data_IF_956806229732
#
_entry.id   IF_956806229732
#
_cell.length_a   1.000
_cell.length_b   1.000
_cell.length_c   1.000
_cell.angle_alpha   90.00
_cell.angle_beta   90.00
_cell.angle_gamma   90.00
#
_symmetry.space_group_name_H-M   'P 1'
#
loop_
_entity.id
_entity.type
_entity.pdbx_description
1 polymer ?
#
# COMPACT_ATOMS: atom_id res chain seq x y z
N UNK A 1 29.27 12.08 2.97
CA UNK A 1 29.03 11.37 1.68
C UNK A 1 28.09 10.21 1.74
N UNK A 2 28.47 9.52 2.87
CA UNK A 2 27.67 8.43 3.02
C UNK A 2 26.40 8.57 3.39
N UNK A 3 25.41 9.66 3.72
CA UNK A 3 24.32 9.72 3.84
C UNK A 3 23.71 10.29 2.49
N UNK A 4 24.50 10.91 1.56
CA UNK A 4 23.95 11.53 0.46
C UNK A 4 23.72 10.11 -0.38
N UNK A 5 24.94 9.23 -0.19
CA UNK A 5 24.54 8.16 -0.89
C UNK A 5 23.44 7.08 -0.68
N UNK A 6 23.14 6.86 0.76
CA UNK A 6 21.98 6.46 1.24
C UNK A 6 20.71 7.55 0.79
N UNK A 7 20.55 8.45 1.11
CA UNK A 7 19.44 9.63 -0.07
C UNK A 7 19.23 9.37 -0.87
N UNK A 8 20.27 9.08 -2.14
CA UNK A 8 20.56 8.70 -3.62
C UNK A 8 19.72 7.23 -3.24
N UNK A 9 20.11 5.89 -2.77
CA UNK A 9 19.68 4.85 -2.80
C UNK A 9 18.02 4.68 -2.47
N UNK A 10 17.92 5.57 -1.78
CA UNK A 10 16.63 5.48 -1.14
C UNK A 10 15.36 5.89 -2.48
N UNK A 11 16.01 7.11 -3.03
CA UNK A 11 15.13 8.09 -4.06
C UNK A 11 15.30 7.28 -5.22
N UNK A 12 16.39 6.75 -5.64
CA UNK A 12 16.48 5.65 -6.71
C UNK A 12 15.49 4.16 -6.72
N UNK A 13 15.20 3.95 -5.02
CA UNK A 13 14.41 2.89 -4.64
C UNK A 13 12.60 3.50 -4.97
N UNK A 14 12.29 4.65 -4.42
CA UNK A 14 11.18 5.88 -4.72
C UNK A 14 10.69 5.51 -6.12
N UNK A 15 11.67 6.02 -7.36
CA UNK A 15 12.02 6.17 -8.50
C UNK A 15 11.91 4.72 -9.14
N UNK A 16 12.21 3.88 -8.88
CA UNK A 16 12.08 2.39 -9.04
C UNK A 16 11.08 1.77 -8.68
N UNK A 17 9.83 1.96 -7.49
CA UNK A 17 8.34 1.78 -7.28
C UNK A 17 7.40 2.86 -8.18
N UNK A 18 7.87 3.80 -8.31
CA UNK A 18 7.20 4.77 -9.62
C UNK A 18 6.83 3.78 -10.52
N UNK A 19 8.17 3.91 -11.27
CA UNK A 19 8.48 2.86 -12.65
C UNK A 19 7.52 1.33 -12.63
N UNK A 20 7.22 1.07 -11.49
CA UNK A 20 6.84 -0.69 -11.04
C UNK A 20 5.34 -0.37 -10.85
N UNK A 21 5.11 0.57 -10.03
CA UNK A 21 3.87 0.58 -9.95
C UNK A 21 2.82 2.48 -10.28
N UNK A 22 3.10 2.41 -11.93
CA UNK A 22 2.91 3.89 -12.18
C UNK A 22 0.96 4.08 -11.89
N UNK A 23 0.43 2.92 -12.43
CA UNK A 23 -1.25 3.16 -12.23
C UNK A 23 -1.78 3.35 -10.94
N UNK A 24 -1.35 2.55 -9.65
CA UNK A 24 -1.94 2.50 -8.24
C UNK A 24 -1.65 3.85 -8.38
N UNK A 25 -0.50 4.69 -8.73
CA UNK A 25 0.12 5.98 -7.75
C UNK A 25 -0.82 6.94 -8.26
N UNK A 26 -0.80 6.75 -10.01
CA UNK A 26 -1.96 7.59 -10.59
C UNK A 26 -3.62 7.60 -9.93
N UNK A 27 -4.03 6.75 -9.76
CA UNK A 27 -4.80 6.21 -8.70
C UNK A 27 -5.25 6.77 -7.49
N UNK A 28 -3.94 6.66 -6.81
CA UNK A 28 -4.39 7.49 -5.56
C UNK A 28 -4.05 8.59 -5.44
N UNK A 29 -3.36 9.18 -6.63
CA UNK A 29 -3.11 10.77 -6.87
C UNK A 29 -4.61 11.71 -7.07
N UNK A 30 -5.39 10.56 -8.12
CA UNK A 30 -6.18 11.09 -8.45
C UNK A 30 -7.55 11.14 -7.38
N UNK A 31 -7.43 10.19 -6.12
CA UNK A 31 -8.13 10.04 -4.89
C UNK A 31 -7.82 11.37 -4.27
N UNK A 32 -6.46 11.44 -3.97
CA UNK A 32 -6.37 13.56 -3.07
C UNK A 32 -7.27 14.09 -3.93
N UNK A 33 -7.22 14.56 -5.29
CA UNK A 33 -7.58 15.20 -6.32
C UNK A 33 -9.07 15.33 -6.10
N UNK A 34 -9.82 14.53 -5.51
CA UNK A 34 -11.18 13.97 -5.87
C UNK A 34 -11.60 14.70 -4.12
N UNK A 35 -10.77 13.79 -3.02
CA UNK A 35 -10.96 14.36 -1.99
C UNK A 35 -10.34 15.85 -1.15
N UNK A 36 -9.42 16.46 -1.43
CA UNK A 36 -9.04 17.83 -2.02
C UNK A 36 -10.53 18.58 -2.70
N UNK A 37 -11.10 18.65 -3.38
CA UNK A 37 -11.92 19.15 -4.46
C UNK A 37 -13.03 19.09 -3.43
N UNK A 38 -13.57 17.88 -3.37
CA UNK A 38 -14.61 18.14 -1.73
C UNK A 38 -14.44 19.10 -0.94
N UNK A 39 -13.67 18.80 -0.06
CA UNK A 39 -12.95 19.67 1.34
C UNK A 39 -13.66 21.00 0.40
N UNK A 40 -12.98 21.40 -0.43
CA UNK A 40 -13.13 22.57 -0.88
C UNK A 40 -14.13 23.51 -0.93
N UNK A 41 -15.53 22.63 -1.53
CA UNK A 41 -16.62 22.55 -2.76
C UNK A 41 -17.62 22.26 -1.86
N UNK A 42 -17.13 21.41 -0.83
CA UNK A 42 -18.52 20.38 -0.35
C UNK A 42 -19.38 19.97 -1.52
N UNK A 43 -19.23 19.97 -2.58
CA UNK A 43 -20.33 19.37 -3.84
C UNK A 43 -20.24 18.09 -4.31
N UNK A 44 -19.87 17.15 -3.73
CA UNK A 44 -20.04 15.75 -4.09
C UNK A 44 -20.75 14.70 -3.44
N UNK A 45 -22.12 14.51 -3.23
CA UNK A 45 -22.76 13.81 -2.43
C UNK A 45 -22.17 11.93 -2.80
N UNK A 46 -21.81 11.48 -3.93
CA UNK A 46 -21.17 10.20 -4.03
C UNK A 46 -19.74 10.16 -3.62
N UNK A 47 -18.66 11.14 -3.01
CA UNK A 47 -17.52 10.57 -3.08
C UNK A 47 -16.96 9.41 -2.41
N UNK A 48 -17.55 9.10 -1.63
CA UNK A 48 -17.40 7.82 -1.29
C UNK A 48 -17.13 6.89 -2.18
N UNK A 49 -18.24 6.81 -3.77
CA UNK A 49 -18.45 5.72 -4.53
C UNK A 49 -16.89 5.81 -5.09
N UNK A 50 -16.90 7.55 -5.54
CA UNK A 50 -15.83 7.05 -6.64
C UNK A 50 -14.34 6.86 -5.69
N UNK A 51 -14.28 7.25 -4.53
CA UNK A 51 -13.13 6.81 -3.61
C UNK A 51 -12.91 5.51 -3.38
N UNK A 52 -13.78 4.66 -3.36
CA UNK A 52 -14.24 2.94 -3.39
C UNK A 52 -13.93 2.29 -4.60
N UNK A 53 -14.41 3.07 -5.68
CA UNK A 53 -13.70 2.49 -6.98
C UNK A 53 -12.09 2.65 -7.35
N UNK A 54 -11.98 3.80 -6.79
CA UNK A 54 -9.70 4.24 -7.17
C UNK A 54 -9.51 2.85 -6.24
N UNK A 55 -9.82 2.95 -5.02
CA UNK A 55 -9.16 1.95 -3.88
C UNK A 55 -9.35 0.31 -4.74
N UNK A 56 -10.73 0.00 -5.38
CA UNK A 56 -10.71 -1.17 -5.93
C UNK A 56 -9.75 -0.99 -7.40
N UNK A 57 -9.75 0.04 -8.06
CA UNK A 57 -9.12 -0.18 -9.52
C UNK A 57 -7.30 -0.18 -8.96
N UNK A 58 -6.79 0.50 -8.08
CA UNK A 58 -5.75 0.56 -7.46
C UNK A 58 -5.46 -1.02 -6.60
N UNK A 59 -5.65 -1.92 -5.86
CA UNK A 59 -5.55 -3.13 -5.74
C UNK A 59 -5.97 -4.23 -6.89
N UNK A 60 -6.26 -3.84 -7.65
CA UNK A 60 -6.62 -5.19 -8.85
C UNK A 60 -5.55 -4.76 -10.03
N UNK A 61 -5.07 -3.38 -9.60
CA UNK A 61 -3.54 -3.06 -10.47
C UNK A 61 -2.21 -3.77 -9.55
N UNK A 62 -2.39 -3.55 -8.50
CA UNK A 62 -1.88 -4.26 -7.53
C UNK A 62 -1.14 -6.00 -7.52
N UNK A 63 -2.41 -6.41 -7.75
CA UNK A 63 -2.84 -7.72 -8.32
C UNK A 63 -2.08 -8.61 -9.51
N UNK A 64 -2.77 -7.75 -10.54
CA UNK A 64 -2.17 -8.27 -11.73
C UNK A 64 -0.80 -7.63 -11.58
N UNK A 65 0.03 -6.78 -11.22
CA UNK A 65 1.24 -6.39 -11.40
C UNK A 65 2.54 -7.17 -10.77
N UNK A 66 1.70 -8.19 -9.57
CA UNK A 66 2.33 -9.08 -9.02
C UNK A 66 2.44 -10.92 -9.64
N UNK A 67 0.96 -10.95 -10.47
CA UNK A 67 0.71 -11.80 -11.57
C UNK A 67 2.04 -11.37 -12.67
N UNK A 68 2.40 -10.33 -13.00
CA UNK A 68 2.70 -9.91 -14.50
C UNK A 68 4.67 -9.78 -13.85
N UNK A 69 4.96 -9.77 -13.00
CA UNK A 69 6.43 -10.11 -12.72
C UNK A 69 6.36 -11.85 -12.10
N UNK A 70 5.48 -12.03 -11.40
CA UNK A 70 5.67 -13.59 -11.77
C UNK A 70 5.90 -14.70 -12.88
N UNK A 71 4.63 -14.79 -13.96
CA UNK A 71 4.29 -15.06 -14.72
C UNK A 71 4.67 -14.96 -16.33
N UNK A 72 5.11 -13.31 -16.47
CA UNK A 72 4.88 -13.49 -17.71
C UNK A 72 6.27 -12.33 -18.22
N UNK A 73 6.89 -12.41 -19.25
CA UNK A 73 8.06 -11.93 -19.80
C UNK A 73 7.69 -11.02 -20.98
N UNK A 74 8.29 -10.02 -20.86
CA UNK A 74 7.39 -8.73 -22.19
C UNK A 74 6.85 -7.40 -21.71
N UNK A 75 7.82 -6.52 -22.59
CA UNK A 75 7.30 -5.14 -22.36
C UNK A 75 5.84 -4.66 -22.96
N UNK A 76 5.55 -5.86 -23.91
CA UNK A 76 3.86 -5.85 -24.53
C UNK A 76 3.06 -6.28 -24.04
N UNK A 77 3.30 -7.45 -22.85
CA UNK A 77 2.50 -8.08 -21.62
C UNK A 77 2.50 -7.27 -20.62
N UNK A 78 2.88 -6.03 -20.61
CA UNK A 78 3.04 -5.01 -19.49
C UNK A 78 2.28 -4.63 -19.95
N UNK A 79 2.01 -3.70 -21.07
CA UNK A 79 1.04 -2.68 -21.69
C UNK A 79 -0.38 -2.92 -21.27
N UNK A 80 -0.11 -4.65 -22.10
CA UNK A 80 -1.53 -5.37 -21.87
C UNK A 80 -2.08 -5.53 -20.48
N UNK A 81 -1.41 -5.69 -19.56
CA UNK A 81 -2.17 -6.05 -17.92
C UNK A 81 -1.84 -4.50 -17.31
N UNK A 82 -1.86 -3.47 -17.81
CA UNK A 82 -1.80 -2.21 -17.48
C UNK A 82 -2.94 -1.62 -18.44
N UNK A 83 -3.19 -2.18 -19.53
CA UNK A 83 -4.39 -2.03 -20.07
C UNK A 83 -5.52 -2.52 -19.98
N UNK A 84 -5.77 -4.16 -19.05
CA UNK A 84 -6.58 -4.38 -18.51
C UNK A 84 -6.72 -3.72 -17.26
N UNK A 85 -6.01 -3.53 -16.27
CA UNK A 85 -6.17 -3.55 -15.23
C UNK A 85 -6.74 -1.66 -15.45
N UNK A 86 -6.37 -0.70 -16.37
CA UNK A 86 -6.87 0.53 -16.38
C UNK A 86 -8.32 0.48 -17.09
N UNK A 87 -8.54 -0.58 -17.76
CA UNK A 87 -9.79 -1.03 -18.51
C UNK A 87 -10.76 -1.88 -17.29
N UNK A 88 -10.09 -2.50 -15.81
CA UNK A 88 -11.08 -2.91 -14.64
C UNK A 88 -11.13 -2.02 -14.15
N UNK A 89 -10.31 -0.65 -13.55
CA UNK A 89 -11.06 0.06 -12.96
C UNK A 89 -12.34 1.01 -13.50
N UNK A 90 -11.72 1.36 -14.95
CA UNK A 90 -12.86 1.90 -15.69
C UNK A 90 -14.29 1.01 -15.49
N UNK A 91 -14.15 -0.14 -16.29
CA UNK A 91 -15.36 -1.10 -16.22
C UNK A 91 -16.05 -1.19 -14.75
N UNK A 92 -15.13 -1.15 -13.87
CA UNK A 92 -15.83 -1.20 -12.42
C UNK A 92 -16.13 0.32 -11.93
N UNK A 93 -15.93 1.56 -12.21
CA UNK A 93 -16.61 2.74 -12.19
C UNK A 93 -17.58 2.58 -13.60
N UNK A 94 -17.94 2.28 -14.21
CA UNK A 94 -18.85 2.17 -15.17
C UNK A 94 -20.20 1.28 -14.33
N UNK A 95 -19.71 0.43 -14.32
CA UNK A 95 -20.58 -0.74 -13.31
C UNK A 95 -21.11 -0.06 -11.93
N UNK A 96 -20.91 1.14 -11.33
CA UNK A 96 -20.51 1.90 -9.91
C UNK A 96 -21.60 2.85 -10.70
N UNK A 97 -21.41 3.67 -11.39
CA UNK A 97 -22.13 5.00 -11.85
C UNK A 97 -23.05 4.47 -12.28
N UNK A 98 -23.23 3.76 -13.52
CA UNK A 98 -24.47 3.03 -14.63
C UNK A 98 -25.65 2.24 -13.86
N UNK A 99 -24.98 1.63 -13.00
CA UNK A 99 -26.04 0.11 -12.86
C UNK A 99 -26.53 0.51 -10.76
N UNK A 100 -26.03 1.26 -10.20
CA UNK A 100 -26.43 1.83 -9.28
C UNK A 100 -27.00 2.90 -9.08
N UNK A 101 -28.51 3.09 -9.06
CA UNK A 101 -29.21 4.32 -9.26
C UNK A 101 -29.25 5.05 -8.00
N UNK A 102 -28.77 4.42 -6.59
CA UNK A 102 -28.91 4.27 -5.21
C UNK A 102 -28.03 3.74 -4.58
N UNK A 103 -27.05 4.20 -3.79
CA UNK A 103 -26.14 3.52 -3.53
C UNK A 103 -26.15 3.21 -1.82
N UNK A 104 -27.29 2.24 -2.23
CA UNK A 104 -27.31 1.42 -0.66
C UNK A 104 -26.00 1.04 0.04
N UNK A 105 -26.24 0.97 1.58
CA UNK A 105 -25.00 0.52 2.27
C UNK A 105 -24.64 -0.69 1.90
N UNK A 106 -25.61 -1.50 1.68
CA UNK A 106 -25.19 -2.99 0.57
C UNK A 106 -23.87 -3.05 -0.28
N UNK A 107 -24.03 -2.21 -0.91
CA UNK A 107 -22.85 -2.46 -1.93
C UNK A 107 -21.79 -1.95 -1.37
N UNK A 108 -21.62 -1.01 -0.51
CA UNK A 108 -20.19 -0.71 0.07
C UNK A 108 -19.76 -1.83 0.52
N UNK A 109 -20.31 -2.69 1.61
CA UNK A 109 -20.22 -4.09 2.03
C UNK A 109 -19.62 -4.98 0.75
N UNK A 110 -19.91 -5.13 0.03
CA UNK A 110 -19.84 -6.33 -1.22
C UNK A 110 -18.86 -5.83 -1.85
N UNK A 111 -18.05 -4.59 -1.72
CA UNK A 111 -17.30 -4.14 -2.48
C UNK A 111 -16.42 -4.05 -1.43
N UNK A 112 -16.15 -3.71 -0.51
CA UNK A 112 -15.15 -4.45 1.11
C UNK A 112 -14.88 -5.81 0.83
N UNK A 113 -15.64 -6.78 0.92
CA UNK A 113 -15.51 -8.08 0.46
C UNK A 113 -14.81 -8.25 -0.80
N UNK A 114 -14.82 -7.58 -1.81
CA UNK A 114 -13.95 -8.08 -3.20
C UNK A 114 -13.04 -7.20 -3.34
N UNK A 115 -12.43 -6.36 -2.11
CA UNK A 115 -11.32 -5.83 -2.12
C UNK A 115 -10.63 -6.71 -0.82
N UNK A 116 -11.21 -7.03 0.18
CA UNK A 116 -10.51 -8.22 0.83
C UNK A 116 -9.71 -9.83 -0.11
N UNK A 117 -10.85 -10.23 -0.75
CA UNK A 117 -10.88 -11.04 -1.93
C UNK A 117 -9.12 -10.59 -2.47
N UNK A 118 -9.39 -9.35 -3.20
CA UNK A 118 -8.01 -8.87 -3.17
C UNK A 118 -6.38 -8.75 -2.81
N UNK A 119 -6.85 -8.37 -1.72
CA UNK A 119 -5.60 -8.75 -0.46
C UNK A 119 -5.25 -9.61 -0.48
N UNK A 120 -6.23 -11.03 -0.06
CA UNK A 120 -5.44 -12.16 -0.04
C UNK A 120 -4.97 -12.48 -0.91
N UNK A 121 -5.30 -12.42 -2.47
CA UNK A 121 -4.99 -12.86 -3.68
C UNK A 121 -3.38 -11.95 -3.72
N UNK A 122 -3.59 -11.05 -3.19
CA UNK A 122 -2.12 -10.38 -3.66
C UNK A 122 -1.42 -10.94 -2.55
N UNK A 123 -1.63 -11.00 -1.48
CA UNK A 123 -0.62 -11.84 -0.52
C UNK A 123 -0.38 -13.64 -1.04
N UNK A 124 -1.03 -14.16 -1.63
CA UNK A 124 -1.17 -15.72 -1.99
C UNK A 124 -0.73 -15.43 -3.26
N UNK A 125 -0.63 -14.87 -4.17
CA UNK A 125 -0.18 -14.30 -5.56
C UNK A 125 1.94 -14.66 -5.25
N UNK A 126 2.31 -14.16 -4.48
CA UNK A 126 3.68 -14.86 -4.31
C UNK A 126 3.98 -15.82 -4.12
N UNK A 127 3.11 -16.65 -3.34
CA UNK A 127 3.49 -17.93 -3.00
C UNK A 127 3.70 -19.55 -3.74
N UNK A 128 2.17 -19.28 -4.15
CA UNK A 128 1.98 -19.81 -5.43
C UNK A 128 3.28 -20.60 -6.31
N UNK A 129 4.15 -21.95 -6.14
CA UNK A 129 5.24 -22.33 -6.86
C UNK A 129 6.55 -21.82 -6.28
N UNK A 130 6.69 -21.44 -5.57
CA UNK A 130 8.05 -20.58 -5.11
C UNK A 130 9.16 -21.22 -3.71
N UNK A 131 9.82 -21.11 -3.56
CA UNK A 131 10.44 -21.18 -2.27
C UNK A 131 10.01 -21.09 -1.15
N UNK A 132 9.04 -19.96 -1.39
CA UNK A 132 8.65 -18.82 -0.20
C UNK A 132 7.25 -19.50 0.32
N UNK A 133 7.23 -19.47 1.69
CA UNK A 133 5.72 -19.95 2.09
C UNK A 133 4.67 -18.64 2.26
N UNK A 134 3.56 -19.11 2.57
CA UNK A 134 2.31 -17.84 2.52
C UNK A 134 2.51 -17.03 3.61
N UNK A 135 3.24 -17.73 4.81
CA UNK A 135 3.58 -17.23 5.82
C UNK A 135 4.70 -15.99 5.68
N UNK A 136 5.57 -16.23 5.07
CA UNK A 136 6.83 -15.18 4.79
C UNK A 136 6.15 -13.99 3.67
N UNK A 137 4.93 -13.78 2.60
CA UNK A 137 4.95 -13.13 2.00
C UNK A 137 3.84 -12.68 2.89
N UNK A 138 2.83 -13.53 3.68
CA UNK A 138 1.79 -12.15 4.72
C UNK A 138 2.74 -11.77 5.73
N UNK A 139 4.07 -11.91 6.04
CA UNK A 139 4.98 -11.16 6.92
C UNK A 139 5.82 -10.09 6.66
N UNK A 140 5.84 -10.10 5.72
CA UNK A 140 6.42 -8.96 4.30
C UNK A 140 5.31 -7.86 4.55
N UNK A 141 4.10 -7.76 3.84
CA UNK A 141 2.92 -7.16 3.91
C UNK A 141 2.48 -6.84 5.23
N UNK A 142 2.28 -7.63 5.91
CA UNK A 142 1.56 -7.14 7.68
C UNK A 142 3.08 -5.98 7.90
N UNK A 143 4.54 -6.30 8.25
CA UNK A 143 5.32 -5.17 8.27
C UNK A 143 5.28 -4.19 7.73
N UNK A 144 5.19 -4.20 6.67
CA UNK A 144 4.94 -2.82 5.61
C UNK A 144 3.71 -1.97 5.78
N UNK A 145 2.82 -2.43 6.37
CA UNK A 145 1.78 -1.89 6.98
C UNK A 145 1.70 -1.41 8.04
N UNK A 146 1.97 -1.84 8.87
CA UNK A 146 2.28 -1.40 10.42
C UNK A 146 4.00 -0.25 9.94
N UNK A 147 4.51 -0.61 9.38
CA UNK A 147 5.81 0.61 9.34
C UNK A 147 4.97 2.27 8.61
N UNK A 148 4.23 1.55 7.80
CA UNK A 148 3.72 2.45 6.86
C UNK A 148 2.46 3.46 8.01
N UNK A 149 1.61 2.23 8.36
CA UNK A 149 0.54 3.41 9.05
C UNK A 149 1.24 3.64 10.63
N UNK A 150 2.25 3.79 11.14
CA UNK A 150 2.85 4.18 12.17
C UNK A 150 3.79 5.47 11.20
N UNK A 151 4.46 5.52 10.59
CA UNK A 151 4.94 6.36 9.79
C UNK A 151 4.10 7.67 9.61
N UNK A 152 3.39 7.25 8.96
CA UNK A 152 2.08 8.22 8.62
C UNK A 152 1.29 8.72 9.66
N UNK A 153 0.92 8.45 10.66
CA UNK A 153 0.15 8.69 11.53
C UNK A 153 1.16 9.79 12.58
N UNK A 154 2.96 9.45 12.72
CA UNK A 154 3.61 10.22 13.16
C UNK A 154 3.43 11.42 12.71
N UNK A 155 3.90 11.21 11.04
CA UNK A 155 3.46 12.43 10.27
C UNK A 155 2.90 13.39 10.39
N UNK A 156 1.53 12.88 10.13
CA UNK A 156 0.10 13.27 10.33
C UNK A 156 0.28 14.44 11.66
N UNK A 157 0.63 13.57 12.49
CA UNK A 157 0.08 14.56 13.96
C UNK A 157 1.00 15.41 14.20
N UNK A 158 2.69 15.07 13.71
CA UNK A 158 3.92 16.33 13.81
C UNK A 158 3.41 17.19 13.15
N UNK A 159 2.83 17.36 11.69
CA UNK A 159 2.37 18.34 11.34
C UNK A 159 1.07 19.06 11.47
N UNK A 160 0.20 18.07 12.70
CA UNK A 160 -0.85 19.22 12.80
C UNK A 160 -0.31 19.79 13.89
N UNK A 161 0.42 18.91 14.70
CA UNK A 161 0.86 20.04 15.84
C UNK A 161 1.44 21.44 15.48
N UNK A 162 2.21 21.46 14.08
CA UNK A 162 2.96 22.65 13.73
C UNK A 162 1.75 23.74 13.58
N UNK A 163 0.90 22.88 12.51
CA UNK A 163 -0.48 23.76 12.23
C UNK A 163 -0.89 24.53 13.58
N UNK A 164 -1.62 23.62 14.50
CA UNK A 164 -2.17 23.74 15.82
C UNK A 164 -0.90 25.11 16.41
N UNK A 165 -0.18 25.38 16.67
CA UNK A 165 0.70 26.13 16.54
C UNK A 165 0.79 27.04 15.75
N UNK A 166 0.88 27.17 14.92
CA UNK A 166 0.42 28.72 14.20
C UNK A 166 -1.10 28.98 14.53
N UNK A 167 -2.12 28.26 14.39
CA UNK A 167 -3.49 29.01 14.62
C UNK A 167 -3.52 29.52 16.19
N UNK A 168 -2.67 28.64 16.85
CA UNK A 168 -3.03 29.66 18.23
C UNK A 168 -1.58 30.76 18.34
N UNK A 169 -0.72 30.92 18.00
CA UNK A 169 0.33 31.90 18.19
C UNK A 169 0.40 33.04 17.40
N UNK A 170 0.02 32.55 16.03
CA UNK A 170 0.33 33.42 14.91
C UNK A 170 -1.10 34.02 13.79
N UNK A 171 -1.78 32.90 13.33
CA UNK A 171 -2.81 33.66 12.51
C UNK A 171 -3.88 31.94 12.80
N UNK A 172 -4.93 32.73 12.61
CA UNK A 172 -6.07 31.36 12.44
C UNK A 172 -6.11 30.92 11.38
N UNK A 173 -5.95 29.42 11.43
CA UNK A 173 -5.98 28.71 10.35
C UNK A 173 -7.59 27.92 10.29
N UNK A 174 -8.20 27.86 9.02
CA UNK A 174 -9.01 26.94 8.80
C UNK A 174 -8.91 25.29 8.81
N UNK A 175 -9.77 24.98 9.59
CA UNK A 175 -9.99 23.45 9.93
C UNK A 175 -9.86 22.20 8.70
N UNK A 176 -10.62 22.98 7.47
CA UNK A 176 -9.80 22.47 6.02
C UNK A 176 -8.30 21.98 6.17
N UNK A 177 -7.79 23.07 6.38
CA UNK A 177 -5.99 22.62 6.45
C UNK A 177 -5.56 21.30 6.96
N UNK A 178 -6.45 20.88 8.57
CA UNK A 178 -5.87 19.43 8.86
C UNK A 178 -6.64 18.18 8.06
N UNK A 179 -7.92 18.31 7.44
CA UNK A 179 -8.15 17.51 6.50
C UNK A 179 -7.25 17.58 5.11
N UNK A 180 -6.99 18.73 4.84
CA UNK A 180 -5.78 18.62 3.17
C UNK A 180 -4.81 18.05 3.60
N UNK A 181 -4.37 18.38 5.07
CA UNK A 181 -2.94 17.37 5.72
C UNK A 181 -2.86 16.30 5.69
N UNK A 182 -4.43 15.44 6.14
CA UNK A 182 -4.57 14.22 6.63
C UNK A 182 -5.03 13.73 4.73
N UNK A 183 -5.61 14.40 4.34
CA UNK A 183 -5.76 13.70 2.53
C UNK A 183 -4.08 13.21 1.80
N UNK A 184 -3.25 14.48 2.06
CA UNK A 184 -1.90 14.06 1.06
C UNK A 184 -1.05 12.97 2.28
N UNK A 185 -0.73 12.77 3.11
CA UNK A 185 -0.78 11.42 4.10
C UNK A 185 -1.08 10.20 3.88
N UNK A 186 -2.88 10.00 3.35
CA UNK A 186 -3.00 8.87 3.40
C UNK A 186 -2.94 8.41 1.86
N UNK A 187 -3.57 9.46 0.81
CA UNK A 187 -3.81 8.79 -0.21
C UNK A 187 -2.18 9.80 -1.19
N UNK A 188 -1.43 10.16 -0.56
CA UNK A 188 -0.11 10.02 -1.50
C UNK A 188 1.48 9.49 -0.37
N UNK A 189 1.87 10.28 -0.11
CA UNK A 189 2.51 9.79 1.43
C UNK A 189 2.67 8.10 1.64
N UNK A 190 1.32 8.03 2.16
CA UNK A 190 1.07 5.91 2.42
C UNK A 190 1.48 5.14 1.38
N UNK A 191 0.63 5.42 0.34
CA UNK A 191 0.75 4.07 -0.92
C UNK A 191 2.00 4.23 -1.28
N UNK A 192 2.51 5.78 -1.55
CA UNK A 192 4.22 5.34 -2.10
C UNK A 192 5.03 4.69 -1.29
N UNK A 193 4.72 5.26 0.42
CA UNK A 193 5.56 4.71 0.73
C UNK A 193 5.26 2.82 1.23
N UNK A 194 4.23 2.70 1.07
CA UNK A 194 3.82 1.18 1.41
C UNK A 194 4.48 -0.04 0.15
N UNK A 195 3.92 0.54 -1.12
CA UNK A 195 4.85 0.20 -2.39
C UNK A 195 6.06 -0.27 -2.34
N UNK A 196 7.14 0.94 -1.30
CA UNK A 196 8.54 0.89 -1.64
C UNK A 196 9.12 0.01 -0.67
N UNK A 197 8.08 -0.29 0.03
CA UNK A 197 8.56 -1.66 0.95
C UNK A 197 8.52 -3.16 0.85
N UNK A 198 7.48 -3.05 -0.52
CA UNK A 198 7.03 -4.52 -1.48
C UNK A 198 7.96 -4.94 -2.27
N UNK A 199 9.08 -6.11 -1.61
CA UNK A 199 10.02 -6.45 -2.59
C UNK A 199 9.82 -6.97 -3.90
N UNK A 200 10.31 -7.36 -4.83
CA UNK A 200 10.88 -7.55 -6.17
C UNK A 200 10.85 -9.41 -5.35
N UNK A 201 9.93 -9.89 -5.95
CA UNK A 201 9.73 -11.59 -6.14
C UNK A 201 10.82 -12.23 -7.14
N UNK A 202 11.36 -13.42 -6.30
CA UNK A 202 12.17 -14.19 -7.73
C UNK A 202 11.57 -15.05 -7.91
N UNK A 203 11.78 -15.46 -9.28
CA UNK A 203 10.77 -16.36 -9.95
C UNK A 203 11.12 -17.47 -9.86
N UNK A 204 10.61 -19.02 -9.77
CA UNK A 204 11.20 -20.14 -9.67
C UNK A 204 11.81 -20.90 -10.92
N UNK A 205 11.60 -20.26 -11.76
CA UNK A 205 12.35 -21.12 -12.95
C UNK A 205 13.66 -20.44 -13.35
N UNK A 206 14.33 -19.73 -12.76
CA UNK A 206 15.70 -19.31 -12.19
C UNK A 206 16.86 -20.82 -12.25
N UNK A 207 16.44 -21.52 -11.32
CA UNK A 207 16.42 -22.50 -11.04
C UNK A 207 16.43 -23.83 -11.63
N UNK A 208 15.92 -24.43 -12.60
CA UNK A 208 15.42 -25.72 -13.37
C UNK A 208 16.05 -25.42 -14.69
N UNK A 209 17.39 -24.23 -15.09
CA UNK A 209 18.37 -23.99 -16.13
C UNK A 209 19.14 -23.95 -15.52
N UNK A 210 19.85 -23.88 -14.21
CA UNK A 210 21.19 -23.86 -14.04
C UNK A 210 22.34 -24.57 -13.04
N UNK A 211 22.11 -25.34 -13.85
CA UNK A 211 23.40 -26.57 -13.79
C UNK A 211 24.20 -26.35 -15.25
N UNK A 212 24.20 -25.85 -15.91
CA UNK A 212 25.27 -25.49 -17.09
C UNK A 212 25.17 -23.84 -17.22
N UNK A 213 26.64 -23.05 -17.12
CA UNK A 213 26.88 -21.85 -17.54
C UNK A 213 27.03 -20.14 -16.84
N UNK A 214 27.88 -21.07 -15.75
CA UNK A 214 28.80 -19.48 -15.51
C UNK A 214 28.57 -17.87 -14.77
N UNK A 215 28.75 -18.63 -13.52
CA UNK A 215 29.78 -17.50 -12.47
C UNK A 215 29.05 -15.78 -12.89
N UNK A 216 28.07 -15.27 -13.68
CA UNK A 216 27.93 -13.43 -13.55
C UNK A 216 26.57 -13.31 -12.97
N UNK A 217 25.52 -14.49 -12.66
CA UNK A 217 24.40 -14.47 -12.20
C UNK A 217 24.43 -14.28 -10.17
N UNK A 218 24.90 -15.02 -10.07
CA UNK A 218 24.91 -15.61 -8.65
C UNK A 218 25.09 -14.61 -7.32
N UNK A 219 25.86 -13.34 -8.35
CA UNK A 219 25.78 -11.73 -7.01
C UNK A 219 24.75 -11.41 -6.97
N UNK A 220 23.42 -10.92 -8.15
CA UNK A 220 22.48 -10.74 -7.71
C UNK A 220 21.10 -11.20 -7.48
N UNK A 221 21.22 -12.64 -7.30
CA UNK A 221 20.51 -13.61 -6.85
C UNK A 221 20.67 -13.36 -5.74
N UNK A 222 21.64 -13.76 -5.01
CA UNK A 222 22.55 -13.37 -3.76
C UNK A 222 21.75 -12.35 -2.96
N UNK A 223 22.21 -11.11 -3.64
CA UNK A 223 21.72 -9.80 -2.98
C UNK A 223 20.24 -9.43 -2.96
N UNK A 224 19.59 -10.51 -4.28
CA UNK A 224 17.80 -10.45 -4.15
C UNK A 224 17.48 -11.03 -2.65
N UNK A 225 17.52 -12.06 -2.54
CA UNK A 225 18.38 -13.46 -1.34
C UNK A 225 17.97 -12.82 -0.20
N UNK A 226 19.16 -12.00 -0.10
CA UNK A 226 19.59 -11.12 1.04
C UNK A 226 18.36 -9.96 1.33
N UNK A 227 18.15 -9.37 0.15
CA UNK A 227 17.21 -8.39 0.36
C UNK A 227 15.87 -9.01 0.80
N UNK A 228 15.04 -10.29 0.12
CA UNK A 228 14.29 -10.77 0.71
C UNK A 228 14.04 -11.16 2.52
N UNK A 229 15.01 -12.03 2.77
CA UNK A 229 15.39 -12.79 3.84
C UNK A 229 15.69 -11.82 4.96
N UNK A 230 16.33 -10.21 4.76
CA UNK A 230 15.84 -8.55 5.70
C UNK A 230 14.24 -8.50 5.57
N UNK A 231 13.49 -8.45 4.81
CA UNK A 231 12.13 -8.42 4.16
C UNK A 231 11.31 -8.95 5.07
N UNK A 232 11.97 -10.41 5.14
CA UNK A 232 11.12 -11.57 6.16
C UNK A 232 11.52 -11.64 7.67
N UNK A 233 12.75 -10.85 8.08
CA UNK A 233 12.88 -11.01 8.87
C UNK A 233 12.01 -9.75 9.91
N UNK A 234 11.67 -10.41 10.96
CA UNK A 234 10.61 -9.60 11.88
C UNK A 234 11.53 -8.16 11.74
N UNK A 235 11.50 -6.46 11.40
CA UNK A 235 11.93 -5.54 12.14
C UNK A 235 12.02 -5.28 13.53
N UNK A 236 13.06 -5.29 14.09
CA UNK A 236 13.12 -4.87 15.23
C UNK A 236 12.17 -3.72 15.87
N UNK A 237 12.03 -2.61 15.39
CA UNK A 237 10.74 -2.13 15.81
C UNK A 237 9.64 -2.49 15.76
N UNK A 238 9.24 -3.74 14.76
CA UNK A 238 7.75 -4.27 14.89
C UNK A 238 7.18 -5.08 15.76
N UNK A 239 8.45 -5.89 16.20
CA UNK A 239 8.64 -6.42 17.49
C UNK A 239 8.61 -5.70 18.88
N UNK A 240 8.96 -4.61 18.75
CA UNK A 240 8.85 -3.79 19.87
C UNK A 240 7.78 -2.79 19.78
N UNK A 241 7.40 -2.60 18.54
CA UNK A 241 6.02 -1.90 18.67
C UNK A 241 4.99 -3.15 18.91
N UNK A 242 4.66 -4.32 19.23
CA UNK A 242 3.71 -5.07 19.46
C UNK A 242 4.20 -5.75 20.66
N UNK A 243 5.28 -5.70 20.90
CA UNK A 243 5.68 -6.68 22.57
C UNK A 243 5.51 -5.25 23.66
N UNK A 244 5.98 -3.89 23.35
CA UNK A 244 5.80 -2.88 24.09
C UNK A 244 4.45 -2.31 24.15
N UNK A 245 4.09 -2.22 23.07
CA UNK A 245 2.21 -0.95 23.16
C UNK A 245 1.17 -1.70 22.95
N UNK A 246 1.21 -2.74 21.93
CA UNK A 246 0.21 -3.58 21.35
C UNK A 246 -0.64 -4.25 22.69
N UNK A 247 0.49 -5.28 22.66
CA UNK A 247 0.10 -6.41 24.17
C UNK A 247 -0.23 -5.54 25.15
N UNK A 248 0.62 -4.86 26.18
CA UNK A 248 -0.19 -4.07 27.34
C UNK A 248 -1.50 -3.38 26.87
N UNK A 249 -1.14 -2.50 26.00
CA UNK A 249 -2.85 -1.55 26.08
C UNK A 249 -4.05 -2.73 25.75
N UNK A 250 -3.75 -3.61 24.84
CA UNK A 250 -4.64 -4.90 24.69
C UNK A 250 -5.04 -5.68 26.39
N UNK A 251 -4.14 -5.68 26.59
CA UNK A 251 -4.18 -6.32 28.12
C UNK A 251 -4.86 -5.86 29.18
N UNK A 252 -4.66 -4.17 29.32
CA UNK A 252 -5.53 -3.30 30.01
C UNK A 252 -6.81 -2.89 29.54
N UNK A 253 -7.11 -3.41 28.33
CA UNK A 253 -7.88 -3.31 27.49
C UNK A 253 -9.15 -4.06 27.64
N UNK A 254 -8.62 -5.23 27.67
CA UNK A 254 -9.19 -6.57 28.53
C UNK A 254 -9.78 -6.65 29.77
N UNK A 255 -9.11 -5.96 30.68
CA UNK A 255 -9.19 -5.90 31.71
C UNK A 255 -10.51 -4.95 32.37
N UNK A 256 -10.05 -3.96 31.88
CA UNK A 256 -11.14 -3.00 31.94
C UNK A 256 -12.73 -3.32 31.16
N UNK A 257 -12.61 -4.37 30.10
CA UNK A 257 -14.08 -4.81 29.51
C UNK A 257 -14.40 -6.13 30.79
N UNK A 258 -13.11 -6.72 31.15
CA UNK A 258 -13.53 -7.62 32.33
C UNK A 258 -14.28 -7.44 33.43
N UNK A 259 -13.91 -5.83 33.92
CA UNK A 259 -14.41 -5.54 35.13
C UNK A 259 -16.00 -4.78 34.66
N UNK A 260 -16.13 -4.48 33.73
CA UNK A 260 -17.45 -4.14 32.95
C UNK A 260 -18.70 -5.18 33.15
N UNK A 261 -18.26 -6.18 33.03
CA UNK A 261 -19.18 -6.84 32.89
C UNK A 261 -19.62 -8.01 33.96
N UNK A 262 -18.54 -7.38 34.87
CA UNK A 262 -18.97 -8.22 36.43
C UNK A 262 -19.76 -7.00 37.51
#
# INVERSE_FOLDING_TARGET
MKNIDKLKLTLKGFTSTINRYPITILLFLFSAIFTSYHISTNNLNNIGEILLSLAFGAALFMVLQTVFERFCHGKKTRLIFTGLAALGAILYYLTVEFLVKNFSSEHAIKTMVFLFILLISFMWIPSIKSRFRFSESFMIIFKAFFIVALYSGVLYLGVALIIMAIDMLIVNVDSDAYAHLGNIVVYIYAPIHFLSLIPIYPRSSDNIGSEAEGSSGNQAEDELTQRLNKAIEPSKFLGGLVSYIIIPITAIFTVILLLYII
#
